data_IF_755696497052
#
_entry.id   IF_755696497052
#
_cell.length_a   1.000
_cell.length_b   1.000
_cell.length_c   1.000
_cell.angle_alpha   90.00
_cell.angle_beta   90.00
_cell.angle_gamma   90.00
#
_symmetry.space_group_name_H-M   'P 1'
#
loop_
_entity.id
_entity.type
_entity.pdbx_description
1 polymer ?
#
# COMPACT_ATOMS: atom_id res chain seq x y z
N UNK A 1 5.77 -23.03 -35.78
CA UNK A 1 5.33 -23.29 -34.67
C UNK A 1 5.13 -21.91 -33.58
N UNK A 2 4.07 -21.53 -33.53
CA UNK A 2 3.68 -20.55 -32.96
C UNK A 2 4.24 -21.13 -31.35
N UNK A 3 4.99 -20.15 -30.82
CA UNK A 3 5.10 -20.13 -29.06
C UNK A 3 3.97 -19.63 -28.97
N UNK A 4 2.85 -20.30 -27.94
CA UNK A 4 2.09 -19.29 -26.86
C UNK A 4 2.47 -18.55 -26.03
N UNK A 5 2.51 -17.36 -26.09
CA UNK A 5 3.16 -16.65 -25.29
C UNK A 5 2.46 -17.44 -23.73
N UNK A 6 3.32 -17.01 -22.88
CA UNK A 6 3.13 -17.85 -21.39
C UNK A 6 2.28 -16.94 -21.25
N UNK A 7 1.10 -17.22 -20.77
CA UNK A 7 0.28 -16.38 -20.38
C UNK A 7 0.40 -16.49 -18.53
N UNK A 8 0.71 -15.04 -17.71
CA UNK A 8 0.28 -15.11 -16.49
C UNK A 8 -1.08 -14.96 -15.85
N UNK A 9 -1.34 -16.14 -15.05
CA UNK A 9 -2.65 -15.88 -14.62
C UNK A 9 -2.41 -15.36 -13.08
N UNK A 10 -3.83 -14.92 -12.37
CA UNK A 10 -3.18 -14.31 -10.80
C UNK A 10 -4.97 -14.04 -10.85
N UNK A 11 -5.57 -14.75 -9.92
CA UNK A 11 -6.44 -15.11 -9.14
C UNK A 11 -7.34 -14.82 -7.80
N UNK A 12 -8.07 -13.80 -7.51
CA UNK A 12 -8.26 -12.97 -6.39
C UNK A 12 -9.91 -13.10 -6.24
N UNK A 13 -10.34 -14.17 -5.06
CA UNK A 13 -11.73 -14.60 -4.61
C UNK A 13 -12.58 -13.55 -4.24
N UNK A 14 -11.94 -12.44 -3.78
CA UNK A 14 -12.31 -10.83 -2.93
C UNK A 14 -11.86 -9.51 -3.95
N UNK A 15 -13.00 -9.75 -4.80
CA UNK A 15 -12.79 -8.27 -5.80
C UNK A 15 -12.50 -6.95 -4.82
N UNK A 16 -12.99 -7.13 -3.44
CA UNK A 16 -12.85 -5.69 -2.76
C UNK A 16 -11.64 -5.04 -2.35
N UNK A 17 -10.57 -6.66 -2.24
CA UNK A 17 -8.76 -6.51 -2.04
C UNK A 17 -8.22 -5.90 -3.27
N UNK A 18 -8.50 -6.80 -3.99
CA UNK A 18 -7.67 -6.22 -5.34
C UNK A 18 -7.71 -4.86 -5.95
N UNK A 19 -9.34 -4.31 -5.51
CA UNK A 19 -9.44 -3.37 -5.68
C UNK A 19 -9.02 -2.06 -5.22
N UNK A 20 -8.84 -2.44 -3.98
CA UNK A 20 -8.29 -1.52 -2.95
C UNK A 20 -6.42 -1.13 -2.92
N UNK A 21 -6.25 -2.21 -3.17
CA UNK A 21 -4.83 -2.60 -3.44
C UNK A 21 -4.49 -1.93 -4.74
N UNK A 22 -5.27 -1.94 -5.84
CA UNK A 22 -4.87 -0.77 -7.04
C UNK A 22 -4.85 0.65 -7.09
N UNK A 23 -6.31 0.81 -5.84
CA UNK A 23 -6.67 2.29 -5.67
C UNK A 23 -5.47 2.79 -4.59
N UNK A 24 -4.56 2.06 -4.03
CA UNK A 24 -3.56 2.39 -3.03
C UNK A 24 -2.30 2.25 -3.97
N UNK A 25 -2.09 1.92 -4.77
CA UNK A 25 -0.96 2.08 -6.02
C UNK A 25 -1.55 3.66 -6.48
N UNK A 26 -2.65 3.41 -7.25
CA UNK A 26 -2.74 4.39 -7.93
C UNK A 26 -2.82 5.62 -7.56
N UNK A 27 -3.08 5.91 -6.05
CA UNK A 27 -2.92 7.12 -5.66
C UNK A 27 -1.78 7.65 -5.33
N UNK A 28 -0.43 7.06 -5.34
CA UNK A 28 0.71 7.28 -5.30
C UNK A 28 1.25 7.51 -6.72
N UNK A 29 1.29 7.01 -7.65
CA UNK A 29 1.98 6.12 -8.85
C UNK A 29 0.99 6.15 -9.93
N UNK A 30 0.81 7.23 -10.92
CA UNK A 30 0.15 6.78 -12.70
C UNK A 30 0.34 5.57 -12.82
N UNK A 31 1.77 4.87 -13.18
CA UNK A 31 2.39 3.91 -13.79
C UNK A 31 3.54 3.34 -12.98
N UNK A 32 3.35 2.24 -12.93
CA UNK A 32 4.31 0.95 -12.66
C UNK A 32 4.97 -0.34 -13.45
N UNK A 33 5.93 -0.82 -13.04
CA UNK A 33 5.85 -2.30 -13.27
C UNK A 33 6.14 -3.05 -11.87
N UNK A 34 5.08 -4.06 -12.43
CA UNK A 34 5.49 -5.15 -11.20
C UNK A 34 5.89 -6.14 -11.88
N UNK A 35 6.34 -7.23 -11.01
CA UNK A 35 7.24 -8.40 -10.77
C UNK A 35 6.14 -9.74 -10.47
N UNK A 36 6.26 -10.87 -11.53
CA UNK A 36 5.40 -11.87 -11.28
C UNK A 36 6.00 -13.12 -11.27
N UNK A 37 6.77 -13.73 -10.03
CA UNK A 37 7.74 -14.96 -9.65
C UNK A 37 6.86 -16.33 -9.42
N UNK A 38 7.39 -17.37 -9.96
CA UNK A 38 6.78 -18.78 -9.12
C UNK A 38 7.14 -18.94 -7.60
N UNK A 39 8.15 -18.50 -7.32
CA UNK A 39 8.83 -18.67 -5.92
C UNK A 39 8.19 -17.07 -5.22
N UNK A 40 8.17 -16.22 -5.48
CA UNK A 40 7.70 -15.05 -4.84
C UNK A 40 6.40 -14.13 -4.69
N UNK A 41 5.56 -15.24 -5.88
CA UNK A 41 4.45 -14.20 -5.52
C UNK A 41 3.95 -13.40 -7.03
N UNK A 42 3.76 -11.74 -6.64
CA UNK A 42 3.26 -10.84 -7.13
C UNK A 42 4.03 -9.73 -6.25
N UNK A 43 4.96 -8.63 -6.73
CA UNK A 43 5.93 -8.06 -5.78
C UNK A 43 5.71 -6.36 -7.09
N UNK A 44 5.29 -5.28 -6.02
CA UNK A 44 5.15 -4.13 -6.77
C UNK A 44 6.47 -3.27 -6.11
N UNK A 45 7.13 -2.41 -6.66
CA UNK A 45 7.62 -1.27 -5.77
C UNK A 45 7.69 0.26 -6.72
N UNK A 46 7.70 0.98 -6.36
CA UNK A 46 7.72 2.46 -6.79
C UNK A 46 7.69 3.54 -6.33
N UNK A 47 9.16 4.48 -6.62
CA UNK A 47 8.79 6.01 -5.81
C UNK A 47 7.92 6.59 -6.79
N UNK A 48 7.27 7.34 -5.79
CA UNK A 48 6.66 8.68 -6.20
C UNK A 48 7.25 9.67 -7.40
N UNK A 49 7.06 10.63 -8.34
CA UNK A 49 7.55 11.49 -9.24
C UNK A 49 8.23 12.28 -8.68
N UNK A 50 8.25 12.84 -7.33
CA UNK A 50 9.01 13.91 -6.62
C UNK A 50 9.85 12.72 -5.83
N UNK A 51 10.03 11.99 -5.59
CA UNK A 51 10.45 10.48 -4.83
C UNK A 51 10.70 10.79 -3.35
N UNK A 52 9.77 11.23 -3.12
CA UNK A 52 9.39 11.54 -1.78
C UNK A 52 8.57 10.71 -0.90
N UNK A 53 8.22 9.94 -1.48
CA UNK A 53 7.51 8.55 -1.15
C UNK A 53 7.60 7.27 -1.87
N UNK A 54 7.27 5.99 -1.43
CA UNK A 54 7.35 5.06 -1.98
C UNK A 54 6.08 4.01 -1.63
N UNK A 55 5.92 2.74 -2.84
CA UNK A 55 4.84 2.27 -2.36
C UNK A 55 5.16 0.72 -2.43
N UNK A 56 5.32 -0.35 -1.83
CA UNK A 56 5.59 -1.13 -2.21
C UNK A 56 4.07 -2.32 -1.74
N UNK A 57 3.78 -3.21 -2.64
CA UNK A 57 2.97 -4.36 -2.92
C UNK A 57 3.37 -5.60 -2.59
N UNK A 58 3.35 -6.59 -1.62
CA UNK A 58 4.05 -7.83 -1.88
C UNK A 58 2.70 -8.68 -1.45
N UNK A 59 2.38 -9.66 -2.53
CA UNK A 59 1.27 -10.75 -2.29
C UNK A 59 2.08 -11.85 -2.62
N UNK A 60 2.42 -12.76 -2.05
CA UNK A 60 2.56 -14.60 -1.63
C UNK A 60 2.33 -15.26 -2.65
N UNK A 61 2.83 -16.40 -3.01
CA UNK A 61 1.75 -17.47 -4.45
C UNK A 61 0.41 -17.69 -3.13
N UNK A 62 0.65 -18.00 -2.10
CA UNK A 62 -0.03 -18.56 -1.29
C UNK A 62 -1.49 -17.68 -0.67
N UNK A 63 -1.65 -16.95 -1.17
CA UNK A 63 -2.21 -15.23 -1.24
C UNK A 63 -3.08 -15.59 -2.38
N UNK A 64 -2.92 -16.28 -3.56
CA UNK A 64 -4.05 -16.19 -4.64
C UNK A 64 -4.62 -17.55 -4.73
N UNK A 65 -6.19 -17.64 -4.97
CA UNK A 65 -6.38 -18.85 -5.24
C UNK A 65 -5.95 -19.94 -6.26
N UNK A 66 -5.59 -19.03 -6.83
CA UNK A 66 -4.94 -19.92 -8.51
C UNK A 66 -3.89 -18.71 -8.99
N UNK A 67 -2.71 -19.03 -9.17
CA UNK A 67 -1.56 -18.73 -9.50
C UNK A 67 -0.49 -19.36 -10.48
N UNK A 68 -0.61 -18.92 -12.17
CA UNK A 68 -0.11 -19.38 -13.02
C UNK A 68 0.84 -18.75 -13.47
N UNK A 69 2.30 -19.59 -13.29
CA UNK A 69 3.41 -18.59 -13.75
C UNK A 69 4.68 -19.48 -13.95
N UNK A 70 5.21 -19.51 -15.53
CA UNK A 70 6.34 -20.62 -15.44
C UNK A 70 7.86 -19.78 -15.20
N UNK A 71 7.75 -18.68 -15.30
CA UNK A 71 8.88 -18.05 -15.06
C UNK A 71 9.05 -16.64 -14.41
N UNK A 72 9.97 -15.78 -13.77
CA UNK A 72 10.06 -14.49 -13.46
C UNK A 72 9.16 -13.74 -14.67
N UNK A 73 8.45 -12.63 -14.78
CA UNK A 73 7.93 -11.72 -15.68
C UNK A 73 7.31 -10.50 -15.09
N UNK A 74 7.64 -9.69 -15.63
CA UNK A 74 7.27 -7.87 -15.71
C UNK A 74 6.41 -7.45 -16.59
N UNK A 75 6.06 -6.82 -15.79
CA UNK A 75 4.42 -5.75 -16.47
C UNK A 75 4.42 -4.48 -16.41
N UNK A 76 4.94 -3.90 -17.31
CA UNK A 76 3.90 -2.44 -17.02
C UNK A 76 2.70 -2.37 -17.16
N UNK A 77 1.98 -1.08 -16.20
CA UNK A 77 0.77 -1.29 -15.95
C UNK A 77 0.72 0.14 -15.76
N UNK A 78 -0.56 1.16 -16.57
CA UNK A 78 -1.24 2.58 -16.20
C UNK A 78 -2.41 2.38 -15.42
N UNK A 79 -1.91 2.68 -13.67
CA UNK A 79 -2.88 1.98 -12.72
C UNK A 79 -4.11 3.49 -12.73
N UNK A 80 -3.68 4.40 -13.86
CA UNK A 80 -5.24 5.73 -13.83
C UNK A 80 -6.41 4.43 -14.80
N UNK A 81 -5.67 3.95 -16.02
CA UNK A 81 -6.56 3.42 -16.70
C UNK A 81 -7.19 1.90 -15.81
N UNK A 82 -6.31 1.02 -15.17
CA UNK A 82 -6.74 -0.12 -14.39
C UNK A 82 -7.77 0.11 -12.93
N UNK A 83 -7.26 1.47 -12.44
CA UNK A 83 -8.62 1.80 -11.38
C UNK A 83 -9.58 2.19 -11.99
N UNK A 84 -9.46 2.58 -12.88
CA UNK A 84 -11.06 3.04 -13.50
C UNK A 84 -11.92 1.80 -14.19
N UNK A 85 -11.32 0.70 -14.41
CA UNK A 85 -12.15 -1.10 -14.50
C UNK A 85 -12.63 -1.09 -12.88
N UNK A 86 -11.66 -1.43 -12.21
CA UNK A 86 -11.63 -1.58 -10.71
C UNK A 86 -12.59 -1.39 -9.90
N UNK A 87 -12.91 0.10 -9.79
CA UNK A 87 -14.21 0.73 -9.28
C UNK A 87 -15.37 0.50 -9.61
N UNK A 88 -15.28 -0.52 -10.33
CA UNK A 88 -16.64 -1.62 -10.86
C UNK A 88 -16.78 -2.63 -10.49
N UNK A 89 -15.39 -3.02 -9.31
CA UNK A 89 -15.30 -4.22 -9.40
C UNK A 89 -16.00 -4.29 -7.46
N UNK A 90 -16.88 -5.18 -7.59
CA UNK A 90 -17.60 -5.62 -5.80
C UNK A 90 -16.92 -6.46 -5.09
N UNK A 91 -17.01 -6.23 -3.80
CA UNK A 91 -16.70 -7.49 -2.66
C UNK A 91 -16.84 -8.97 -3.10
N UNK A 92 -17.82 -8.95 -3.19
CA UNK A 92 -18.02 -10.45 -3.87
C UNK A 92 -17.86 -11.02 -5.65
N UNK A 93 -17.58 -10.20 -5.96
CA UNK A 93 -16.52 -10.70 -7.26
C UNK A 93 -15.29 -10.93 -7.26
N UNK A 94 -15.14 -12.58 -7.99
CA UNK A 94 -14.13 -12.97 -8.60
C UNK A 94 -13.53 -12.67 -9.23
N UNK A 95 -11.93 -12.12 -9.20
CA UNK A 95 -11.21 -11.18 -10.15
C UNK A 95 -10.40 -12.23 -10.58
N UNK A 96 -9.94 -12.22 -11.90
CA UNK A 96 -8.73 -12.87 -12.57
C UNK A 96 -8.00 -11.72 -13.51
N UNK A 97 -6.68 -11.45 -13.50
CA UNK A 97 -5.93 -11.03 -14.36
C UNK A 97 -5.23 -12.38 -15.29
N UNK A 98 -5.00 -12.15 -16.36
CA UNK A 98 -4.14 -12.96 -17.55
C UNK A 98 -3.73 -11.95 -18.06
N UNK A 99 -2.18 -11.96 -17.74
CA UNK A 99 -1.13 -11.43 -18.30
C UNK A 99 -0.37 -11.63 -19.69
N UNK A 100 -0.23 -11.04 -20.54
CA UNK A 100 0.46 -11.53 -22.05
C UNK A 100 1.37 -10.53 -21.74
N UNK A 101 2.45 -10.39 -22.75
CA UNK A 101 3.58 -9.56 -22.86
C UNK A 101 3.28 -8.03 -23.07
N UNK A 102 1.39 -8.12 -24.17
CA UNK A 102 1.21 -6.63 -24.69
C UNK A 102 -0.42 -6.60 -24.04
N UNK A 103 -0.94 -7.11 -23.11
CA UNK A 103 -2.41 -7.15 -22.22
C UNK A 103 -2.57 -7.98 -20.83
N UNK A 104 -3.25 -6.86 -20.52
CA UNK A 104 -4.35 -7.31 -19.05
C UNK A 104 -5.50 -8.02 -19.72
N UNK A 105 -6.21 -9.04 -19.08
CA UNK A 105 -7.19 -9.34 -19.70
C UNK A 105 -7.85 -9.18 -18.00
N UNK A 106 -8.90 -8.42 -17.87
CA UNK A 106 -9.37 -8.88 -16.66
C UNK A 106 -10.75 -9.07 -16.48
N UNK A 107 -10.73 -10.77 -16.01
CA UNK A 107 -12.44 -11.20 -16.06
C UNK A 107 -12.78 -11.03 -14.28
N UNK A 108 -14.05 -10.94 -14.27
CA UNK A 108 -14.58 -10.13 -13.59
C UNK A 108 -15.79 -11.12 -13.38
N UNK A 109 -15.86 -12.49 -12.62
CA UNK A 109 -17.20 -13.16 -12.07
C UNK A 109 -18.00 -13.03 -10.96
N UNK A 110 -19.38 -12.68 -11.03
CA UNK A 110 -20.66 -12.65 -9.72
C UNK A 110 -21.86 -13.20 -10.67
N UNK A 111 -21.98 -14.17 -10.93
CA UNK A 111 -23.38 -14.34 -11.58
C UNK A 111 -23.08 -14.19 -12.59
N UNK A 112 -22.64 -13.55 -13.64
CA UNK A 112 -22.22 -13.09 -14.58
C UNK A 112 -20.90 -12.97 -14.96
N UNK A 113 -20.05 -12.92 -16.33
CA UNK A 113 -19.24 -13.22 -16.74
C UNK A 113 -18.84 -11.56 -17.34
N UNK A 114 -17.69 -10.59 -16.81
CA UNK A 114 -17.73 -9.29 -17.25
C UNK A 114 -15.69 -9.56 -17.63
N UNK A 115 -15.28 -9.07 -18.86
CA UNK A 115 -14.08 -9.22 -19.60
C UNK A 115 -13.68 -7.54 -20.10
N UNK A 116 -12.83 -6.83 -19.40
CA UNK A 116 -11.88 -5.88 -19.95
C UNK A 116 -10.98 -6.42 -20.29
N UNK A 117 -10.24 -5.84 -21.50
CA UNK A 117 -9.11 -5.52 -21.91
C UNK A 117 -8.08 -4.18 -21.86
N UNK A 118 -6.83 -4.48 -20.90
CA UNK A 118 -6.07 -3.30 -20.87
C UNK A 118 -4.58 -3.59 -22.03
N UNK A 119 -4.08 -2.43 -22.88
CA UNK A 119 -2.91 -2.49 -23.22
C UNK A 119 -1.93 -2.46 -21.83
N UNK A 120 -0.59 -3.20 -22.09
CA UNK A 120 0.35 -2.95 -20.76
C UNK A 120 1.06 -1.99 -21.39
N UNK A 121 1.88 -1.44 -20.93
CA UNK A 121 3.35 -0.71 -21.21
C UNK A 121 4.68 -1.68 -21.43
N UNK A 122 5.46 -1.15 -21.82
CA UNK A 122 6.91 -1.38 -21.73
C UNK A 122 7.02 -1.36 -20.61
N UNK A 123 7.90 -2.38 -20.01
CA UNK A 123 7.95 -2.73 -18.58
C UNK A 123 9.51 -1.60 -17.94
N UNK A 124 9.28 -0.90 -17.41
CA UNK A 124 10.94 -0.21 -16.93
C UNK A 124 11.54 -1.42 -16.42
N UNK A 125 12.81 -0.54 -15.87
CA UNK A 125 13.78 -1.44 -15.35
C UNK A 125 13.48 -1.49 -13.84
N UNK A 126 12.88 -2.99 -12.97
CA UNK A 126 12.42 -3.51 -11.93
C UNK A 126 13.69 -3.71 -10.75
N UNK A 127 13.84 -2.84 -9.90
CA UNK A 127 14.54 -3.21 -8.88
C UNK A 127 13.90 -3.05 -7.30
N UNK A 128 13.71 -4.02 -6.44
CA UNK A 128 14.20 -4.18 -4.89
C UNK A 128 14.71 -3.43 -4.19
N UNK A 129 14.25 -2.13 -3.80
CA UNK A 129 15.30 -1.02 -3.10
C UNK A 129 15.11 -1.41 -1.85
N UNK A 130 15.98 -1.72 -1.03
CA UNK A 130 15.74 -2.04 0.50
C UNK A 130 16.07 -0.48 1.10
N UNK A 131 15.10 -0.40 1.64
CA UNK A 131 15.39 1.27 2.90
C UNK A 131 16.36 0.98 4.17
N UNK A 132 17.58 0.65 4.13
CA UNK A 132 18.37 1.04 5.31
C UNK A 132 18.09 1.88 6.14
N UNK A 133 16.84 1.54 7.04
CA UNK A 133 16.29 2.98 8.31
C UNK A 133 16.34 2.01 9.34
N UNK A 134 17.05 2.07 10.42
CA UNK A 134 16.71 1.78 11.67
C UNK A 134 15.57 2.18 12.06
N UNK A 135 14.46 1.40 12.62
CA UNK A 135 13.10 2.32 12.95
C UNK A 135 13.23 1.95 14.87
N UNK A 136 12.95 3.21 15.07
CA UNK A 136 13.41 2.52 16.84
C UNK A 136 12.33 2.96 17.68
N UNK A 137 10.82 3.38 16.91
CA UNK A 137 9.61 3.53 17.54
C UNK A 137 8.54 2.87 16.79
N UNK A 138 7.53 2.27 17.15
CA UNK A 138 6.17 1.65 16.58
C UNK A 138 5.34 1.53 17.27
N UNK A 139 3.88 1.53 16.33
CA UNK A 139 2.61 1.44 16.84
C UNK A 139 1.81 0.38 15.82
N UNK A 140 0.99 -0.58 16.13
CA UNK A 140 0.41 -1.32 15.57
C UNK A 140 -0.80 -1.79 16.00
N UNK A 141 -2.05 -1.38 15.41
CA UNK A 141 -3.67 -0.98 15.53
C UNK A 141 -4.49 -1.09 14.92
N UNK A 142 -5.66 -1.08 15.31
CA UNK A 142 -6.74 -1.09 14.13
C UNK A 142 -6.35 -0.32 12.99
N UNK A 143 -6.71 -0.56 11.80
CA UNK A 143 -6.66 -0.10 10.19
C UNK A 143 -7.38 1.16 10.27
N UNK A 144 -8.63 1.03 10.75
CA UNK A 144 -9.39 1.47 10.70
C UNK A 144 -9.32 3.12 11.29
N UNK A 145 -8.38 3.23 12.45
CA UNK A 145 -7.99 4.66 13.89
C UNK A 145 -7.47 5.11 12.99
N UNK A 146 -6.33 4.48 11.72
CA UNK A 146 -5.83 5.99 11.34
C UNK A 146 -6.08 6.69 10.49
N UNK A 147 -7.10 5.94 8.97
CA UNK A 147 -7.69 7.16 8.58
C UNK A 147 -8.62 8.43 9.41
N UNK A 148 -9.37 7.92 10.93
CA UNK A 148 -9.87 8.95 11.93
C UNK A 148 -8.88 9.62 12.48
N UNK A 149 -7.85 9.60 12.71
CA UNK A 149 -6.98 10.38 12.95
C UNK A 149 -6.10 11.56 12.66
N UNK A 150 -5.99 10.96 10.62
CA UNK A 150 -5.56 12.00 9.61
C UNK A 150 -6.32 12.86 9.57
N UNK A 151 -8.23 12.52 9.18
CA UNK A 151 -9.38 12.74 9.17
C UNK A 151 -9.21 14.22 9.54
N UNK A 152 -9.05 14.25 10.84
CA UNK A 152 -9.37 14.69 12.02
C UNK A 152 -8.16 15.99 11.96
N UNK A 153 -7.02 15.97 11.71
CA UNK A 153 -6.10 16.79 11.44
C UNK A 153 -5.52 17.59 10.06
N UNK A 154 -6.32 16.72 9.12
CA UNK A 154 -6.16 17.31 7.32
C UNK A 154 -6.19 18.77 7.94
N UNK A 155 -7.41 19.42 8.06
CA UNK A 155 -8.03 20.54 8.33
C UNK A 155 -7.14 21.64 8.28
N UNK A 156 -6.12 21.72 9.55
CA UNK A 156 -5.52 22.11 10.67
C UNK A 156 -4.53 22.74 10.10
N UNK A 157 -3.53 21.90 9.32
CA UNK A 157 -2.11 22.40 8.75
C UNK A 157 -1.66 21.23 7.52
N UNK A 158 -1.09 21.52 6.66
CA UNK A 158 -0.58 20.75 5.20
C UNK A 158 0.99 19.75 5.81
N UNK A 159 1.02 19.83 7.23
CA UNK A 159 2.14 19.36 7.93
C UNK A 159 1.67 18.42 9.33
N UNK A 160 1.96 17.07 9.67
CA UNK A 160 1.73 16.67 10.62
C UNK A 160 2.44 16.53 11.72
N UNK A 161 3.22 16.49 12.56
CA UNK A 161 4.06 16.14 13.48
C UNK A 161 3.60 14.84 14.28
N UNK A 162 4.61 13.72 14.56
CA UNK A 162 4.00 12.41 14.74
C UNK A 162 5.22 11.90 16.07
N UNK A 163 4.90 11.37 16.97
CA UNK A 163 6.00 11.37 17.79
C UNK A 163 5.25 9.95 18.76
N UNK A 164 6.27 9.32 18.99
CA UNK A 164 6.35 7.70 19.85
C UNK A 164 6.99 7.64 20.79
N UNK A 165 6.74 6.99 22.51
CA UNK A 165 7.81 7.03 23.16
C UNK A 165 7.41 5.81 24.01
N UNK A 166 6.75 4.88 23.54
CA UNK A 166 6.71 3.35 23.80
C UNK A 166 4.85 3.69 24.79
N UNK A 167 5.10 4.39 25.43
CA UNK A 167 3.38 4.34 26.03
C UNK A 167 2.94 5.32 25.74
N UNK A 168 3.05 6.28 24.49
CA UNK A 168 1.89 6.80 24.13
C UNK A 168 2.77 6.99 22.26
N UNK A 169 1.14 7.10 21.67
CA UNK A 169 1.81 8.05 20.26
C UNK A 169 1.28 9.53 19.84
N UNK A 170 1.58 10.50 19.38
CA UNK A 170 0.88 11.82 19.51
C UNK A 170 1.00 12.07 18.18
N UNK A 171 0.04 12.59 17.90
CA UNK A 171 -0.52 12.97 16.36
C UNK A 171 -0.47 14.61 16.56
N UNK A 172 -0.20 15.53 16.19
CA UNK A 172 -0.42 16.60 16.31
C UNK A 172 -0.01 17.47 15.12
N UNK A 173 -0.93 18.66 14.72
CA UNK A 173 -1.24 19.59 13.84
C UNK A 173 -1.24 20.84 14.01
N UNK A 174 -0.06 22.14 13.75
CA UNK A 174 -0.08 23.64 14.35
C UNK A 174 -0.05 24.44 12.57
N UNK A 175 -1.18 25.21 12.88
CA UNK A 175 -1.44 26.55 12.17
C UNK A 175 -1.28 27.63 13.04
N UNK A 176 -1.51 28.87 12.39
CA UNK A 176 -0.58 30.21 12.91
C UNK A 176 -2.40 30.21 13.93
N UNK A 177 -3.28 30.10 13.81
CA UNK A 177 -4.76 29.77 14.41
C UNK A 177 -5.52 28.67 14.91
N UNK A 178 -4.73 27.56 14.60
CA UNK A 178 -5.24 26.17 15.58
C UNK A 178 -4.31 25.43 15.88
N UNK A 179 -4.48 24.68 16.49
CA UNK A 179 -3.61 23.60 16.82
C UNK A 179 -4.30 22.59 17.77
N UNK A 180 -3.97 21.13 16.86
CA UNK A 180 -4.90 19.86 17.29
C UNK A 180 -3.94 19.06 17.69
N UNK A 181 -4.20 18.43 18.99
CA UNK A 181 -3.53 17.28 19.06
C UNK A 181 -4.20 15.74 19.57
N UNK A 182 -4.11 14.60 18.97
CA UNK A 182 -4.55 13.47 19.22
C UNK A 182 -3.33 12.62 19.59
N UNK A 183 -3.96 11.63 21.08
CA UNK A 183 -2.94 11.35 21.58
C UNK A 183 -3.81 9.78 21.79
N UNK A 184 -2.93 8.64 21.60
CA UNK A 184 -3.53 7.44 21.57
C UNK A 184 -2.38 6.32 22.51
N UNK A 185 -2.46 6.10 23.82
CA UNK A 185 -2.22 5.89 24.90
C UNK A 185 -2.17 4.09 24.64
N UNK A 186 -0.78 3.43 24.89
CA UNK A 186 -0.63 1.96 24.81
C UNK A 186 -1.39 1.23 25.52
N UNK A 187 -2.28 1.68 26.30
CA UNK A 187 -3.61 0.93 26.77
C UNK A 187 -5.10 0.98 26.42
N UNK A 188 -5.12 2.11 24.61
CA UNK A 188 -6.30 2.07 24.63
C UNK A 188 -6.84 1.07 23.57
N UNK A 189 -8.11 0.87 23.38
CA UNK A 189 -8.26 -0.73 23.05
C UNK A 189 -7.93 -1.16 21.60
N UNK A 190 -7.74 0.46 20.98
CA UNK A 190 -7.44 0.00 19.35
C UNK A 190 -6.10 -0.42 19.25
N UNK A 191 -5.16 -0.31 20.18
CA UNK A 191 -3.63 -0.50 20.23
C UNK A 191 -3.41 -1.92 20.54
N UNK A 192 -2.73 -2.62 19.80
CA UNK A 192 -2.35 -4.22 19.10
C UNK A 192 -0.96 -4.54 20.58
N UNK A 193 0.09 -3.10 19.86
CA UNK A 193 1.32 -3.48 20.19
C UNK A 193 1.68 -1.93 20.26
N UNK A 194 1.91 -1.19 21.08
CA UNK A 194 3.55 -0.25 20.62
C UNK A 194 5.00 -0.20 21.39
N UNK A 195 5.79 0.19 20.93
CA UNK A 195 7.03 0.45 21.46
C UNK A 195 8.09 1.36 21.36
N UNK A 196 9.09 1.69 21.88
CA UNK A 196 10.20 2.09 21.77
C UNK A 196 11.32 1.70 22.33
N UNK A 197 12.29 1.59 21.48
CA UNK A 197 13.70 1.13 21.93
C UNK A 197 14.80 2.92 22.12
N UNK A 198 14.10 4.02 21.71
CA UNK A 198 14.58 5.49 21.99
C UNK A 198 13.01 6.24 21.03
N UNK A 199 12.64 6.85 21.46
CA UNK A 199 11.17 8.02 21.87
C UNK A 199 11.81 8.29 20.45
N UNK A 200 10.45 8.26 19.12
CA UNK A 200 10.74 8.95 18.22
C UNK A 200 10.10 10.14 17.65
N UNK A 201 10.32 11.47 17.26
CA UNK A 201 9.62 12.23 16.75
C UNK A 201 10.11 12.55 15.30
N UNK A 202 9.03 12.89 14.04
CA UNK A 202 9.33 13.51 12.97
C UNK A 202 8.09 14.30 12.22
N UNK A 203 8.42 15.02 10.80
CA UNK A 203 6.85 15.60 10.75
C UNK A 203 7.00 15.02 9.03
N UNK A 204 6.13 15.06 9.08
CA UNK A 204 5.27 14.25 7.53
C UNK A 204 4.32 15.26 6.85
N UNK A 205 4.53 15.58 5.64
CA UNK A 205 3.09 16.02 5.00
C UNK A 205 1.79 14.87 4.53
N UNK A 206 0.92 15.94 5.12
CA UNK A 206 -0.34 15.66 5.77
C UNK A 206 -1.08 14.96 4.01
N UNK A 207 -0.95 15.95 2.98
CA UNK A 207 -1.32 15.07 1.73
C UNK A 207 -0.95 14.02 1.14
N UNK A 208 0.34 13.10 1.77
CA UNK A 208 0.65 11.77 1.30
C UNK A 208 -0.03 10.87 2.40
N UNK A 209 -0.20 11.32 3.83
CA UNK A 209 -0.38 10.29 4.66
C UNK A 209 -1.98 10.11 4.50
N UNK A 210 -3.02 10.92 3.63
CA UNK A 210 -4.47 11.20 2.94
C UNK A 210 -4.27 9.81 1.74
N UNK A 211 -3.07 10.07 0.85
CA UNK A 211 -3.16 8.88 0.04
C UNK A 211 -2.84 7.38 1.06
N UNK A 212 -2.38 7.44 1.74
CA UNK A 212 -1.31 6.47 2.33
C UNK A 212 -2.56 5.39 3.19
N UNK A 213 -3.65 6.03 3.22
CA UNK A 213 -4.71 5.17 4.78
C UNK A 213 -5.47 4.67 3.44
N UNK A 214 -5.17 4.58 2.42
CA UNK A 214 -6.63 4.10 1.30
C UNK A 214 -6.43 2.20 1.74
N UNK A 215 -5.64 1.92 2.11
CA UNK A 215 -5.36 0.26 2.47
C UNK A 215 -6.44 -0.13 3.79
N UNK A 216 -6.78 0.63 4.59
CA UNK A 216 -7.22 0.54 5.75
C UNK A 216 -8.59 0.04 5.87
N UNK A 217 -9.29 -0.40 4.45
CA UNK A 217 -10.64 -1.42 4.43
C UNK A 217 -10.19 -2.42 4.33
N UNK A 218 -9.17 -3.14 4.19
CA UNK A 218 -9.10 -4.43 3.76
C UNK A 218 -7.88 -4.87 4.51
N UNK A 219 -7.33 -4.15 5.64
CA UNK A 219 -6.27 -4.90 6.23
C UNK A 219 -7.04 -4.57 8.13
N UNK A 220 -6.95 -5.64 8.87
CA UNK A 220 -7.72 -5.75 10.21
C UNK A 220 -6.42 -4.70 11.04
N UNK A 221 -5.18 -4.21 10.78
CA UNK A 221 -4.48 -4.00 11.78
C UNK A 221 -3.25 -2.99 10.72
N UNK A 222 -2.95 -1.94 11.36
CA UNK A 222 -1.67 -1.07 10.30
C UNK A 222 -0.46 -0.97 11.45
N UNK A 223 0.31 -1.09 10.93
CA UNK A 223 1.77 -1.11 11.69
C UNK A 223 2.98 0.57 11.44
N UNK A 224 2.50 1.30 12.18
CA UNK A 224 3.72 2.62 11.96
C UNK A 224 5.00 2.34 12.86
N UNK A 225 6.05 2.78 11.88
CA UNK A 225 7.57 2.71 12.19
C UNK A 225 8.02 3.68 12.03
N UNK A 226 8.93 4.18 13.08
CA UNK A 226 9.55 5.54 12.67
C UNK A 226 11.09 5.58 13.64
N UNK A 227 11.93 6.47 13.41
CA UNK A 227 13.11 7.28 13.81
C UNK A 227 12.64 8.34 13.83
N UNK A 228 13.76 9.28 14.68
CA UNK A 228 13.94 10.86 14.91
C UNK A 228 14.11 11.20 13.46
N UNK A 229 13.34 12.06 12.73
CA UNK A 229 13.82 12.78 11.61
C UNK A 229 13.96 11.90 10.07
N UNK A 230 13.72 10.59 10.67
CA UNK A 230 13.87 9.73 9.40
C UNK A 230 12.88 9.65 8.48
N UNK A 231 12.62 8.63 7.82
CA UNK A 231 11.58 8.15 7.13
C UNK A 231 10.59 7.00 7.88
N UNK A 232 9.05 7.91 7.61
CA UNK A 232 7.97 6.87 8.33
C UNK A 232 7.65 5.59 7.36
N UNK A 233 7.47 4.04 8.19
CA UNK A 233 7.08 3.35 7.44
C UNK A 233 5.42 3.07 7.91
N UNK A 234 4.50 3.12 6.87
CA UNK A 234 3.43 1.82 7.42
C UNK A 234 3.30 0.81 6.63
N UNK A 235 2.63 -0.19 7.51
CA UNK A 235 2.33 -1.21 7.01
C UNK A 235 0.82 -1.93 6.91
N UNK A 236 0.28 -2.60 5.99
CA UNK A 236 -1.06 -2.86 6.23
C UNK A 236 -1.12 -4.51 5.75
N UNK A 237 -0.96 -5.13 6.46
CA UNK A 237 -0.79 -6.64 6.23
C UNK A 237 -1.97 -7.36 6.11
N UNK A 238 -2.53 -7.98 4.75
CA UNK A 238 -3.40 -8.22 3.96
C UNK A 238 -3.46 -10.06 3.77
N UNK A 239 -5.04 -10.17 4.61
CA UNK A 239 -5.01 -11.95 4.27
C UNK A 239 -4.59 -12.95 5.09
N UNK A 240 -4.13 -12.06 6.43
CA UNK A 240 -4.04 -12.93 7.52
C UNK A 240 -2.37 -12.99 7.34
N UNK A 241 -1.31 -12.65 6.36
CA UNK A 241 -0.02 -13.14 5.90
C UNK A 241 0.78 -11.72 6.63
N UNK A 242 1.79 -12.01 7.58
CA UNK A 242 2.28 -11.24 8.22
C UNK A 242 3.04 -10.38 7.56
N UNK A 243 3.60 -10.59 6.44
CA UNK A 243 4.49 -9.80 5.38
C UNK A 243 3.76 -9.59 3.93
N UNK A 244 2.82 -10.26 3.77
CA UNK A 244 1.68 -9.32 2.82
C UNK A 244 0.86 -8.40 2.89
N UNK A 245 1.08 -7.59 1.79
CA UNK A 245 0.28 -6.33 2.11
C UNK A 245 1.14 -5.28 1.01
N UNK A 246 0.14 -3.83 1.85
CA UNK A 246 0.62 -2.72 0.78
C UNK A 246 1.71 -2.08 2.15
N UNK A 247 2.89 -1.62 1.92
CA UNK A 247 3.82 -0.93 2.60
C UNK A 247 3.93 0.45 1.79
N UNK A 248 4.61 1.47 3.06
CA UNK A 248 4.71 3.02 2.57
C UNK A 248 5.72 2.92 3.38
N UNK A 249 6.35 4.03 2.16
CA UNK A 249 7.64 4.77 3.27
C UNK A 249 7.46 6.22 2.49
N UNK A 250 7.79 7.36 3.79
CA UNK A 250 7.39 8.43 3.27
C UNK A 250 8.57 9.20 4.27
N UNK A 251 9.24 10.49 3.13
CA UNK A 251 10.51 11.14 3.83
C UNK A 251 9.62 12.01 4.55
N UNK A 252 10.49 12.15 5.41
CA UNK A 252 10.27 13.65 7.01
C UNK A 252 10.41 14.82 6.16
N UNK A 253 9.85 15.72 6.27
CA UNK A 253 9.65 16.93 5.60
C UNK A 253 11.34 17.61 5.81
N UNK A 254 11.81 17.31 7.17
CA UNK A 254 13.10 17.87 7.30
C UNK A 254 14.18 17.42 6.37
N UNK A 255 13.90 16.77 5.25
CA UNK A 255 15.01 15.87 5.00
C UNK A 255 14.79 16.20 3.26
N UNK A 256 13.93 17.22 2.80
CA UNK A 256 13.72 17.80 1.55
C UNK A 256 14.53 19.45 1.09
#
# INVERSE_FOLDING_TARGET
MSGSAEEVILVFEEGKVVRKIVEAVEAMIEEATFKVSPEEGFVLQALDPAKIAMVQVFLPKSFFSEIQVAEESFFGVNFTELVKIMKRVKSDDRVEFRLTKDSLTIVIRNGFKRTHRLALLPPEEFQVRSLKVNFTAGIRMDSKRLPDVIKELKGVASEIEISIDGEKAEFGARSERQESKITIEKTDPVVLDMWAEEPARAVYGMAYLERMIKPADISAEVTLEMATDKPLKLHYSIGGFADAGVRYYLANVSGM
#
